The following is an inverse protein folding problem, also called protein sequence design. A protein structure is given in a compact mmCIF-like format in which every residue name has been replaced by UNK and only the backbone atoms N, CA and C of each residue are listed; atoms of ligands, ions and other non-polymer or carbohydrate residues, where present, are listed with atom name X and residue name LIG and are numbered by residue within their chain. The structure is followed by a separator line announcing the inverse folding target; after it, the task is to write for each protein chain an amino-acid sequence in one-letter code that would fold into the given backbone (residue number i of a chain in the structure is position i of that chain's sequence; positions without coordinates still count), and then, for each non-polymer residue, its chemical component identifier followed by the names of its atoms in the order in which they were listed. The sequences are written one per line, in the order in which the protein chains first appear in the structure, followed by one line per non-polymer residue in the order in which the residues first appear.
data_IF_879636717624
#
_entry.id   IF_879636717624
#
_cell.length_a   1.000
_cell.length_b   1.000
_cell.length_c   1.000
_cell.angle_alpha   90.00
_cell.angle_beta   90.00
_cell.angle_gamma   90.00
#
_symmetry.space_group_name_H-M   'P 1'
#
loop_
_entity.id
_entity.type
_entity.pdbx_description
1 polymer ?
#
# COMPACT_ATOMS: atom_id res chain seq x y z
N UNK A 1 -9.71 16.01 -2.63
CA UNK A 1 -9.35 16.14 -3.79
C UNK A 1 -7.65 15.04 -3.67
N UNK A 2 -7.17 14.68 -5.00
CA UNK A 2 -6.68 13.62 -5.19
C UNK A 2 -5.11 13.74 -4.65
N UNK A 3 -5.14 15.07 -4.58
CA UNK A 3 -3.73 15.77 -4.36
C UNK A 3 -3.09 15.27 -2.44
N UNK A 4 -4.97 15.44 -1.65
CA UNK A 4 -4.64 15.32 -0.71
C UNK A 4 -4.48 13.88 0.06
N UNK A 5 -4.32 12.47 -0.95
CA UNK A 5 -4.41 11.49 -1.00
C UNK A 5 -3.37 10.58 -0.58
N UNK A 6 -2.41 11.44 -1.66
CA UNK A 6 -1.14 11.32 -1.92
C UNK A 6 0.12 11.70 -0.68
N UNK A 7 -0.80 13.00 -0.62
CA UNK A 7 0.30 14.00 1.06
C UNK A 7 -0.29 12.71 2.42
N UNK A 8 -0.83 12.38 2.25
CA UNK A 8 -1.82 11.43 3.66
C UNK A 8 -0.82 10.16 3.63
N UNK A 9 -0.92 9.59 2.00
CA UNK A 9 0.05 8.04 1.48
C UNK A 9 1.51 7.99 2.39
N UNK A 10 2.10 9.36 1.42
CA UNK A 10 3.62 9.44 1.38
C UNK A 10 4.56 9.10 2.97
N UNK A 11 4.08 10.00 3.97
CA UNK A 11 4.32 9.55 5.20
C UNK A 11 4.33 8.29 6.24
N UNK A 12 3.18 7.72 5.53
CA UNK A 12 2.85 5.93 6.30
C UNK A 12 3.63 5.18 5.46
N UNK A 13 3.99 5.42 3.88
CA UNK A 13 4.99 4.46 2.94
C UNK A 13 6.78 4.82 3.95
N UNK A 14 6.88 6.10 4.04
CA UNK A 14 8.13 6.37 4.71
C UNK A 14 8.13 6.36 6.05
N UNK A 15 7.15 6.23 6.54
CA UNK A 15 7.32 5.57 8.32
C UNK A 15 7.09 3.64 8.15
N UNK A 16 6.57 2.83 7.46
CA UNK A 16 6.95 1.56 7.14
C UNK A 16 8.51 1.52 6.94
N UNK A 17 9.09 2.25 6.08
CA UNK A 17 10.30 1.69 5.41
C UNK A 17 11.46 1.87 6.72
N UNK A 18 11.36 2.95 7.21
CA UNK A 18 12.19 3.07 8.37
C UNK A 18 11.83 1.87 9.78
N UNK A 19 10.51 1.55 9.83
CA UNK A 19 10.12 0.61 10.86
C UNK A 19 11.19 -0.65 10.46
N UNK A 20 10.86 -1.06 9.18
CA UNK A 20 11.17 -2.24 8.30
C UNK A 20 12.91 -2.00 8.43
N UNK A 21 13.52 -0.97 8.45
CA UNK A 21 14.80 -0.68 8.38
C UNK A 21 15.62 -1.06 9.90
N UNK A 22 15.21 -0.25 11.15
CA UNK A 22 14.95 -0.29 12.67
C UNK A 22 14.62 -1.96 12.91
N UNK A 23 13.72 -2.42 12.22
CA UNK A 23 13.53 -4.15 12.50
C UNK A 23 15.01 -4.66 12.32
N UNK A 24 15.17 -4.66 10.37
CA UNK A 24 16.45 -5.08 10.10
C UNK A 24 17.54 -5.14 11.05
N UNK A 25 18.09 -4.23 11.43
CA UNK A 25 18.89 -3.41 12.21
C UNK A 25 19.38 -4.23 13.88
N UNK A 26 17.95 -4.87 14.44
CA UNK A 26 18.07 -5.33 15.56
C UNK A 26 18.75 -6.80 15.49
N UNK A 27 19.70 -6.81 16.20
CA UNK A 27 21.13 -7.82 16.45
C UNK A 27 20.39 -8.97 17.39
N UNK A 28 20.76 -9.82 17.45
CA UNK A 28 20.33 -11.13 18.17
C UNK A 28 20.79 -10.70 19.58
N UNK A 29 21.37 -9.51 19.80
CA UNK A 29 21.77 -8.97 21.34
C UNK A 29 21.07 -8.14 21.54
N UNK A 30 20.13 -7.81 21.05
CA UNK A 30 18.78 -6.66 21.53
C UNK A 30 18.10 -7.00 22.53
N UNK A 31 17.93 -5.86 23.62
CA UNK A 31 17.23 -6.13 24.62
C UNK A 31 15.94 -6.50 24.17
N UNK A 32 14.88 -6.48 25.08
CA UNK A 32 13.26 -6.93 25.30
C UNK A 32 12.71 -5.70 24.79
N UNK A 33 13.76 -4.59 25.63
CA UNK A 33 13.08 -3.05 25.53
C UNK A 33 13.06 -2.87 24.02
N UNK A 34 14.37 -2.63 23.54
CA UNK A 34 14.10 -2.15 22.18
C UNK A 34 13.36 -3.08 21.04
N UNK A 35 13.71 -4.01 21.07
CA UNK A 35 11.88 -5.54 20.17
C UNK A 35 11.12 -4.63 20.46
N UNK A 36 10.17 -4.45 22.14
CA UNK A 36 9.14 -3.62 22.38
C UNK A 36 8.96 -2.38 21.44
N UNK A 37 9.74 -1.43 21.45
CA UNK A 37 9.40 -0.20 20.94
C UNK A 37 9.13 -0.08 19.23
N UNK A 38 10.18 -0.96 18.48
CA UNK A 38 9.59 -1.60 17.50
C UNK A 38 8.63 -2.22 17.17
N UNK A 39 7.74 -2.79 17.97
CA UNK A 39 6.93 -3.90 17.93
C UNK A 39 5.39 -2.63 18.14
N UNK A 40 5.50 -1.41 18.99
CA UNK A 40 5.12 -0.56 19.39
C UNK A 40 4.99 0.40 18.27
N UNK A 41 6.00 1.10 17.56
CA UNK A 41 5.88 1.53 16.12
C UNK A 41 5.30 1.06 15.11
N UNK A 42 5.10 -0.68 15.01
CA UNK A 42 4.33 -1.17 13.63
C UNK A 42 2.94 -1.19 14.39
N UNK A 43 2.89 -1.22 15.65
CA UNK A 43 1.15 -1.79 16.04
C UNK A 43 0.43 -0.12 15.65
N UNK A 44 1.26 1.28 16.02
CA UNK A 44 1.08 2.57 15.77
C UNK A 44 0.79 2.46 13.95
N UNK A 45 1.51 1.87 12.92
CA UNK A 45 1.90 1.90 11.68
C UNK A 45 0.50 1.64 11.04
N UNK A 46 0.15 0.07 11.81
CA UNK A 46 -1.39 -0.29 11.03
C UNK A 46 -2.20 0.27 11.46
N UNK A 47 -2.29 0.79 12.55
CA UNK A 47 -3.50 1.86 12.54
C UNK A 47 -3.69 3.09 11.84
N UNK A 48 -2.15 3.71 11.72
CA UNK A 48 -2.64 4.81 10.97
C UNK A 48 -2.96 4.18 9.17
N UNK A 49 -2.20 3.08 8.65
CA UNK A 49 -2.84 2.66 7.16
C UNK A 49 -3.73 2.03 7.15
N UNK A 50 -4.75 1.58 8.33
CA UNK A 50 -6.53 1.32 8.95
C UNK A 50 -7.19 2.77 8.58
N UNK A 51 -6.47 3.77 8.98
CA UNK A 51 -7.34 4.75 9.34
C UNK A 51 -7.31 5.59 7.80
N UNK A 52 -5.83 4.96 7.22
CA UNK A 52 -6.00 5.86 5.45
C UNK A 52 -7.06 5.07 4.52
N UNK A 53 -7.25 3.72 5.18
CA UNK A 53 -8.03 3.14 4.09
C UNK A 53 -9.60 3.49 4.65
N UNK A 54 -9.94 3.54 5.66
CA UNK A 54 -10.90 4.05 5.99
C UNK A 54 -11.51 5.39 5.31
N UNK A 55 -10.48 5.72 5.58
CA UNK A 55 -10.97 7.56 4.86
C UNK A 55 -10.72 7.37 3.31
N UNK A 56 -10.06 6.70 2.58
CA UNK A 56 -9.75 5.82 1.07
C UNK A 56 -11.33 5.49 0.68
N UNK A 57 -12.19 4.69 1.55
CA UNK A 57 -13.17 4.32 1.27
C UNK A 57 -14.30 4.85 1.33
N UNK A 58 -14.26 5.97 2.36
CA UNK A 58 -15.07 6.69 2.56
C UNK A 58 -14.95 8.25 1.80
N UNK A 59 -14.43 7.76 1.31
CA UNK A 59 -14.19 9.17 -0.18
C UNK A 59 -14.20 8.37 -2.04
N UNK A 60 -13.99 7.28 -1.94
CA UNK A 60 -14.29 6.70 -2.84
C UNK A 60 -15.94 6.51 -3.17
N UNK A 61 -16.48 5.84 -1.80
CA UNK A 61 -17.81 5.79 -1.63
C UNK A 61 -18.84 7.02 -1.89
N UNK A 62 -18.53 7.78 -1.03
CA UNK A 62 -19.05 9.68 -1.23
C UNK A 62 -19.01 10.04 -2.68
N UNK A 63 -17.95 9.37 -3.60
CA UNK A 63 -17.91 10.02 -4.94
C UNK A 63 -18.79 9.16 -5.59
N UNK A 64 -19.61 8.10 -5.40
CA UNK A 64 -20.22 7.93 -6.60
C UNK A 64 -22.08 8.08 -6.03
N UNK A 65 -22.30 8.75 -5.01
CA UNK A 65 -23.79 9.30 -4.82
C UNK A 65 -24.08 10.95 -5.27
N UNK A 66 -23.06 11.60 -5.75
CA UNK A 66 -23.03 12.95 -6.48
C UNK A 66 -23.44 12.94 -7.93
N UNK A 67 -24.07 11.76 -8.27
CA UNK A 67 -24.67 11.46 -9.83
C UNK A 67 -25.43 11.14 -10.29
N UNK A 68 -26.98 10.94 -9.21
CA UNK A 68 -28.04 10.51 -10.06
C UNK A 68 -28.62 11.46 -11.17
N UNK A 69 -28.04 11.16 -12.05
CA UNK A 69 -29.42 11.15 -13.29
C UNK A 69 -28.81 10.70 -14.13
N UNK A 70 -29.11 9.78 -14.90
CA UNK A 70 -29.46 9.39 -16.18
C UNK A 70 -28.51 8.12 -16.41
N UNK A 71 -29.03 6.66 -16.26
CA UNK A 71 -29.42 5.64 -17.41
C UNK A 71 -28.06 4.60 -17.12
N UNK A 72 -28.26 3.17 -16.17
CA UNK A 72 -28.56 1.94 -16.61
C UNK A 72 -27.06 1.89 -17.27
N UNK A 73 -26.00 1.19 -16.61
CA UNK A 73 -25.35 -0.17 -17.14
C UNK A 73 -24.91 -1.15 -15.94
N UNK A 74 -25.70 -2.04 -15.97
CA UNK A 74 -25.36 -3.42 -14.71
C UNK A 74 -23.88 -3.95 -15.32
N UNK A 75 -23.17 -3.36 -14.97
CA UNK A 75 -21.72 -3.94 -15.02
C UNK A 75 -21.42 -4.32 -13.57
N UNK A 76 -22.13 -5.33 -12.86
CA UNK A 76 -21.69 -6.52 -12.11
C UNK A 76 -21.14 -7.34 -12.62
N UNK A 77 -20.07 -8.11 -12.18
CA UNK A 77 -19.04 -9.41 -12.64
C UNK A 77 -18.21 -8.70 -13.71
N UNK A 78 -16.70 -8.92 -13.32
CA UNK A 78 -16.14 -10.09 -13.57
C UNK A 78 -14.83 -9.40 -12.53
N UNK A 79 -14.71 -9.65 -11.98
CA UNK A 79 -13.20 -9.45 -11.23
C UNK A 79 -12.92 -11.18 -10.67
N UNK A 80 -12.71 -11.98 -12.17
CA UNK A 80 -12.60 -13.58 -12.29
C UNK A 80 -10.95 -13.84 -11.62
N UNK A 81 -10.95 -14.27 -10.21
CA UNK A 81 -9.59 -15.38 -9.93
C UNK A 81 -9.03 -16.07 -10.37
N UNK A 82 -8.63 -16.20 -11.48
CA UNK A 82 -8.12 -17.25 -12.28
C UNK A 82 -7.08 -17.48 -11.47
N UNK A 83 -7.16 -18.18 -10.37
CA UNK A 83 -6.30 -19.34 -9.47
C UNK A 83 -6.66 -20.52 -9.76
N UNK A 84 -7.01 -21.15 -11.39
CA UNK A 84 -6.79 -22.32 -11.92
C UNK A 84 -5.39 -22.84 -12.26
N UNK A 85 -4.75 -23.45 -11.58
CA UNK A 85 -3.02 -24.15 -11.88
C UNK A 85 -3.42 -25.15 -12.17
N UNK A 86 -3.59 -26.27 -13.00
CA UNK A 86 -3.17 -27.48 -13.08
C UNK A 86 -2.17 -27.85 -13.66
N UNK A 87 -1.19 -26.60 -14.45
CA UNK A 87 -0.25 -27.24 -15.06
C UNK A 87 0.90 -25.91 -15.40
N UNK A 88 1.59 -25.05 -14.27
CA UNK A 88 3.22 -24.88 -14.52
C UNK A 88 3.93 -24.94 -15.56
N UNK A 89 4.14 -23.91 -16.53
CA UNK A 89 5.35 -23.80 -17.06
C UNK A 89 4.83 -23.04 -18.80
N UNK A 90 5.29 -21.73 -18.06
CA UNK A 90 4.91 -21.10 -19.32
C UNK A 90 6.07 -19.82 -18.52
N UNK A 91 6.63 -18.93 -19.40
CA UNK A 91 7.92 -18.04 -19.19
C UNK A 91 6.81 -16.60 -19.05
N UNK A 92 7.12 -16.17 -17.74
CA UNK A 92 6.75 -14.89 -17.39
C UNK A 92 7.13 -13.50 -18.67
N UNK A 93 5.99 -13.17 -19.09
CA UNK A 93 6.30 -12.20 -19.90
C UNK A 93 6.79 -10.78 -19.21
N UNK A 94 8.42 -10.17 -19.69
CA UNK A 94 8.50 -9.73 -19.04
C UNK A 94 8.16 -7.97 -18.91
N UNK A 95 7.59 -7.61 -17.99
CA UNK A 95 7.09 -6.33 -17.77
C UNK A 95 8.43 -5.41 -18.03
N UNK A 96 8.62 -4.45 -19.38
CA UNK A 96 9.58 -3.99 -19.46
C UNK A 96 9.51 -2.52 -18.55
N UNK A 97 9.57 -2.70 -17.18
CA UNK A 97 9.74 -1.11 -16.22
C UNK A 97 10.45 -0.46 -17.04
N UNK A 98 9.99 0.75 -17.43
CA UNK A 98 11.01 2.01 -17.66
C UNK A 98 11.87 2.39 -16.50
N UNK A 99 12.81 2.11 -15.81
CA UNK A 99 13.67 2.62 -15.29
C UNK A 99 13.49 4.25 -14.77
N UNK A 100 12.81 4.29 -13.60
CA UNK A 100 12.67 6.00 -13.28
C UNK A 100 14.11 6.42 -13.21
N UNK A 101 14.44 7.51 -13.46
CA UNK A 101 15.61 8.34 -13.14
C UNK A 101 16.02 8.73 -11.54
N UNK A 102 16.73 7.79 -11.08
CA UNK A 102 17.20 8.45 -9.14
C UNK A 102 17.63 9.45 -9.38
N UNK A 103 17.40 10.52 -8.43
CA UNK A 103 17.82 12.09 -8.23
C UNK A 103 19.52 11.53 -8.14
N UNK A 104 20.39 13.23 -8.79
CA UNK A 104 21.83 13.05 -8.86
C UNK A 104 22.29 13.72 -7.50
N UNK A 105 21.65 13.50 -6.35
CA UNK A 105 22.22 14.38 -5.53
C UNK A 105 22.64 13.16 -4.41
N UNK A 106 23.38 12.05 -4.79
CA UNK A 106 24.21 11.26 -4.19
C UNK A 106 25.62 11.03 -4.44
N UNK A 107 26.80 12.63 -4.59
CA UNK A 107 27.84 12.47 -4.59
C UNK A 107 28.08 13.42 -3.45
#
# INVERSE_FOLDING_TARGET
GTVTWLAQGLPTEESAIHIMKDKRSLKLTTTNIQKLVVFRRMDRLCSDISKFIDTATAYMGSAIEDHDNTTADEAESEWEEQNDDPHSDLPLPFIHIPALPLPSSLC
#
